data_IF_541604642015
#
_entry.id   IF_541604642015
#
_cell.length_a   1.000
_cell.length_b   1.000
_cell.length_c   1.000
_cell.angle_alpha   90.00
_cell.angle_beta   90.00
_cell.angle_gamma   90.00
#
_symmetry.space_group_name_H-M   'P 1'
#
loop_
_entity.id
_entity.type
_entity.pdbx_description
1 polymer ?
#
# COMPACT_ATOMS: atom_id res chain seq x y z
N UNK A 1 -25.33 48.63 5.54
CA UNK A 1 -26.13 47.87 4.65
C UNK A 1 -26.79 47.99 3.97
N UNK A 2 -26.83 47.71 2.65
CA UNK A 2 -28.26 48.06 1.99
C UNK A 2 -29.23 47.20 1.70
N UNK A 3 -30.27 47.20 1.53
CA UNK A 3 -31.20 46.54 0.97
C UNK A 3 -31.30 45.31 -0.23
N UNK A 4 -30.69 46.21 -0.81
CA UNK A 4 -30.13 45.70 -2.49
C UNK A 4 -28.84 44.73 -2.47
N UNK A 5 -27.54 45.42 -1.38
CA UNK A 5 -26.83 44.25 -1.28
C UNK A 5 -27.65 42.70 -0.66
N UNK A 6 -27.98 42.74 0.51
CA UNK A 6 -28.50 41.30 1.00
C UNK A 6 -29.33 40.64 0.16
N UNK A 7 -30.31 41.16 -0.90
CA UNK A 7 -31.19 40.56 -2.18
C UNK A 7 -30.37 39.81 -2.72
N UNK A 8 -29.17 40.79 -3.26
CA UNK A 8 -28.19 40.03 -4.15
C UNK A 8 -27.18 38.41 -3.77
N UNK A 9 -27.06 39.12 -2.43
CA UNK A 9 -26.66 37.59 -1.73
C UNK A 9 -27.58 36.83 -1.29
N UNK A 10 -29.01 36.94 -1.04
CA UNK A 10 -29.66 35.78 -0.99
C UNK A 10 -30.37 35.51 -2.08
N UNK A 11 -29.97 35.91 -3.44
CA UNK A 11 -30.02 35.10 -4.75
C UNK A 11 -28.42 34.06 -4.75
N UNK A 12 -27.58 35.04 -4.79
CA UNK A 12 -25.95 34.42 -4.89
C UNK A 12 -26.75 32.86 -4.27
N UNK A 13 -26.90 33.09 -2.64
CA UNK A 13 -27.22 31.64 -1.79
C UNK A 13 -27.37 30.73 -2.23
N UNK A 14 -28.53 30.78 -2.40
CA UNK A 14 -29.81 30.26 -4.23
C UNK A 14 -29.27 29.68 -5.21
N UNK A 15 -28.75 30.25 -5.82
CA UNK A 15 -27.83 30.02 -6.93
C UNK A 15 -26.83 28.95 -6.80
N UNK A 16 -25.71 29.16 -5.74
CA UNK A 16 -24.70 28.22 -4.54
C UNK A 16 -25.54 27.07 -4.36
N UNK A 17 -26.16 27.15 -4.08
CA UNK A 17 -27.56 25.89 -3.42
C UNK A 17 -27.70 24.92 -4.49
N UNK A 18 -28.15 25.43 -5.26
CA UNK A 18 -28.94 24.55 -6.50
C UNK A 18 -27.16 24.27 -7.78
N UNK A 19 -26.23 24.64 -7.38
CA UNK A 19 -24.85 24.46 -8.40
C UNK A 19 -23.80 23.77 -7.37
N UNK A 20 -23.68 23.49 -6.17
CA UNK A 20 -22.69 23.15 -5.57
C UNK A 20 -23.14 22.15 -4.72
N UNK A 21 -24.80 21.23 -5.03
CA UNK A 21 -24.64 19.88 -4.86
C UNK A 21 -24.05 18.70 -5.80
N UNK A 22 -24.31 19.11 -7.27
CA UNK A 22 -23.58 18.69 -8.27
C UNK A 22 -21.75 18.32 -8.15
N UNK A 23 -21.85 19.58 -7.83
CA UNK A 23 -20.05 19.86 -7.92
C UNK A 23 -19.67 19.10 -6.77
N UNK A 24 -20.23 19.20 -5.19
CA UNK A 24 -19.80 18.52 -4.32
C UNK A 24 -19.98 16.92 -4.44
N UNK A 25 -21.03 16.46 -5.45
CA UNK A 25 -21.26 15.20 -5.86
C UNK A 25 -20.27 14.32 -6.83
N UNK A 26 -19.46 15.42 -7.73
CA UNK A 26 -19.13 15.15 -8.26
C UNK A 26 -17.52 15.01 -7.89
N UNK A 27 -17.48 15.24 -7.06
CA UNK A 27 -16.29 15.49 -5.90
C UNK A 27 -16.00 14.12 -5.40
N UNK A 28 -17.06 14.46 -4.77
CA UNK A 28 -17.14 13.10 -4.12
C UNK A 28 -16.99 11.46 -4.38
N UNK A 29 -17.42 11.65 -5.92
CA UNK A 29 -17.67 10.28 -7.09
C UNK A 29 -15.85 10.34 -7.37
N UNK A 30 -15.21 11.60 -7.69
CA UNK A 30 -14.05 11.30 -8.01
C UNK A 30 -12.70 10.86 -6.56
N UNK A 31 -13.36 11.54 -5.57
CA UNK A 31 -12.26 10.44 -4.01
C UNK A 31 -13.03 9.14 -4.44
N UNK A 32 -14.40 9.26 -4.29
CA UNK A 32 -14.47 7.07 -4.62
C UNK A 32 -14.12 6.96 -5.36
N UNK A 33 -13.59 7.07 -6.55
CA UNK A 33 -12.90 6.55 -7.64
C UNK A 33 -11.60 6.74 -7.13
N UNK A 34 -10.61 7.86 -7.08
CA UNK A 34 -9.44 7.48 -6.86
C UNK A 34 -9.40 6.42 -5.31
N UNK A 35 -9.70 6.55 -4.55
CA UNK A 35 -10.02 5.74 -2.96
C UNK A 35 -10.25 3.86 -3.58
N UNK A 36 -11.24 3.49 -4.52
CA UNK A 36 -11.30 2.55 -4.64
C UNK A 36 -10.02 1.80 -5.35
N UNK A 37 -9.41 2.62 -6.82
CA UNK A 37 -8.01 2.68 -7.41
C UNK A 37 -7.09 2.36 -6.45
N UNK A 38 -6.79 3.42 -5.44
CA UNK A 38 -5.53 2.90 -4.57
C UNK A 38 -5.91 1.93 -3.59
N UNK A 39 -7.37 1.15 -3.76
CA UNK A 39 -7.38 -0.03 -2.47
C UNK A 39 -7.09 -1.24 -3.50
N UNK A 40 -7.29 -1.17 -5.01
CA UNK A 40 -7.16 -2.26 -5.89
C UNK A 40 -5.69 -2.17 -6.16
N UNK A 41 -5.30 -1.24 -6.23
CA UNK A 41 -3.73 -1.26 -6.36
C UNK A 41 -2.45 -1.60 -5.43
N UNK A 42 -3.01 -1.47 -3.94
CA UNK A 42 -2.09 -1.84 -2.38
C UNK A 42 -2.90 -3.74 -2.67
N UNK A 43 -4.07 -3.93 -2.87
CA UNK A 43 -4.37 -5.14 -3.14
C UNK A 43 -4.01 -6.19 -3.99
N UNK A 44 -3.33 -5.68 -4.85
CA UNK A 44 -3.05 -6.46 -6.12
C UNK A 44 -1.49 -7.05 -6.07
N UNK A 45 -0.24 -5.60 -5.39
CA UNK A 45 1.04 -5.45 -4.78
C UNK A 45 1.39 -6.14 -4.08
N UNK A 46 0.09 -6.19 -2.84
CA UNK A 46 0.35 -7.36 -1.54
C UNK A 46 0.34 -9.09 -2.14
N UNK A 47 -0.68 -8.65 -3.14
CA UNK A 47 -1.19 -10.31 -3.49
C UNK A 47 -0.11 -11.18 -4.40
N UNK A 48 0.52 -10.03 -5.46
CA UNK A 48 1.45 -10.63 -6.55
C UNK A 48 2.97 -10.40 -6.04
N UNK A 49 3.63 -9.81 -5.07
CA UNK A 49 4.84 -9.42 -4.28
C UNK A 49 5.22 -9.37 -2.89
N UNK A 50 3.70 -9.23 -2.66
CA UNK A 50 3.30 -8.90 -0.83
C UNK A 50 4.74 -9.96 -0.13
N UNK A 51 4.25 -11.34 -0.51
CA UNK A 51 4.61 -12.50 0.15
C UNK A 51 6.18 -12.56 -0.28
N UNK A 52 6.51 -12.85 -1.20
CA UNK A 52 8.05 -12.76 -1.70
C UNK A 52 9.38 -11.81 -0.50
N UNK A 53 8.18 -10.09 -1.08
CA UNK A 53 9.00 -8.96 -0.43
C UNK A 53 9.17 -9.71 1.39
N UNK A 54 7.90 -9.89 1.69
CA UNK A 54 7.91 -10.24 3.06
C UNK A 54 8.45 -10.79 4.01
N UNK A 55 8.75 -12.27 2.92
CA UNK A 55 9.76 -13.19 3.24
C UNK A 55 11.36 -12.81 3.66
N UNK A 56 11.48 -11.47 2.62
CA UNK A 56 13.26 -10.91 3.38
C UNK A 56 13.20 -10.15 4.34
N UNK A 57 12.38 -9.93 4.65
CA UNK A 57 12.65 -9.02 6.05
C UNK A 57 12.71 -10.25 7.66
N UNK A 58 13.46 -9.77 8.32
CA UNK A 58 13.40 -10.06 9.64
C UNK A 58 12.07 -10.55 10.33
N UNK A 59 12.17 -11.19 11.10
CA UNK A 59 10.88 -11.63 11.50
C UNK A 59 9.46 -10.11 12.42
N UNK A 60 10.57 -9.85 13.42
CA UNK A 60 9.66 -8.17 13.88
C UNK A 60 9.55 -7.16 12.55
N UNK A 61 10.00 -7.02 11.65
CA UNK A 61 10.08 -6.27 11.16
C UNK A 61 9.13 -6.91 9.54
N UNK A 62 9.24 -8.04 9.53
CA UNK A 62 7.62 -8.39 9.01
C UNK A 62 6.61 -8.28 9.29
N UNK A 63 6.15 -8.61 10.91
CA UNK A 63 4.93 -8.33 11.42
C UNK A 63 4.62 -7.20 11.44
N UNK A 64 5.64 -5.54 11.37
CA UNK A 64 5.08 -4.80 11.57
C UNK A 64 4.93 -4.38 9.96
N UNK A 65 5.66 -4.02 9.57
CA UNK A 65 5.37 -4.49 7.64
C UNK A 65 3.20 -4.46 7.62
N UNK A 66 3.18 -5.96 7.31
CA UNK A 66 2.22 -6.31 7.50
C UNK A 66 0.99 -5.99 8.05
N UNK A 67 1.31 -5.71 9.24
CA UNK A 67 0.76 -4.88 9.84
C UNK A 67 0.31 -3.71 9.82
N UNK A 68 0.98 -2.52 9.44
CA UNK A 68 1.24 -1.51 8.39
C UNK A 68 0.33 -1.79 7.26
N UNK A 69 0.34 -2.67 6.32
CA UNK A 69 -0.66 -2.66 5.67
C UNK A 69 -1.63 -2.55 5.30
N UNK A 70 -2.02 -3.67 6.06
CA UNK A 70 -3.45 -4.14 6.90
C UNK A 70 -4.18 -2.87 7.36
N UNK A 71 -3.35 -2.05 7.93
CA UNK A 71 -4.36 -1.00 8.70
C UNK A 71 -4.14 0.21 7.56
N UNK A 72 -3.36 -0.04 6.23
CA UNK A 72 -3.23 1.11 5.18
C UNK A 72 -4.90 0.54 4.49
N UNK A 73 -5.07 -0.49 4.41
CA UNK A 73 -6.11 -1.52 3.79
C UNK A 73 -7.59 -1.19 3.82
N UNK A 74 -7.72 -1.17 5.46
CA UNK A 74 -8.36 -0.74 6.20
C UNK A 74 -8.95 0.63 6.13
N UNK A 75 -7.96 1.46 6.28
CA UNK A 75 -8.29 3.03 6.04
C UNK A 75 -8.81 3.38 5.06
N UNK A 76 -8.38 2.67 3.50
CA UNK A 76 -8.81 3.34 2.68
C UNK A 76 -9.50 2.59 1.77
N UNK A 77 -10.50 1.46 2.40
CA UNK A 77 -11.72 0.62 2.43
C UNK A 77 -12.76 1.46 3.35
N UNK A 78 -12.57 1.96 4.84
CA UNK A 78 -13.63 2.69 5.44
C UNK A 78 -13.66 4.25 4.77
N UNK A 79 -12.67 4.92 4.18
CA UNK A 79 -12.50 5.66 3.53
C UNK A 79 -13.03 5.95 2.56
N UNK A 80 -13.16 5.03 1.21
CA UNK A 80 -14.19 4.49 0.61
C UNK A 80 -15.38 4.33 0.12
N UNK A 81 -15.54 4.03 1.74
CA UNK A 81 -17.39 3.54 2.04
C UNK A 81 -17.90 4.66 2.46
N UNK A 82 -17.19 5.59 3.52
CA UNK A 82 -17.08 7.03 3.82
C UNK A 82 -17.46 7.96 2.46
N UNK A 83 -17.18 7.71 1.55
CA UNK A 83 -17.12 8.83 0.18
C UNK A 83 -17.83 8.18 -0.44
N UNK A 84 -18.74 6.94 -0.81
CA UNK A 84 -19.80 7.00 -1.54
C UNK A 84 -20.99 7.04 -0.66
N UNK A 85 -20.86 7.23 0.79
CA UNK A 85 -21.89 7.95 2.35
C UNK A 85 -22.04 9.15 1.89
N UNK A 86 -21.35 9.90 1.50
CA UNK A 86 -20.79 11.22 1.51
C UNK A 86 -21.27 11.75 -0.03
N UNK A 87 -21.37 11.06 -1.00
CA UNK A 87 -21.40 11.11 -2.52
C UNK A 87 -23.37 10.69 -2.74
N UNK A 88 -23.94 9.53 -2.30
CA UNK A 88 -25.37 9.13 -2.60
C UNK A 88 -26.19 9.06 -1.28
N UNK A 89 -25.52 9.43 0.01
CA UNK A 89 -26.49 9.78 1.05
C UNK A 89 -27.08 8.45 1.31
N UNK A 90 -28.04 8.37 2.75
CA UNK A 90 -28.66 6.97 2.68
C UNK A 90 -30.06 6.61 2.26
N UNK A 91 -29.81 5.27 1.65
CA UNK A 91 -30.71 5.45 0.61
C UNK A 91 -32.08 4.41 1.57
N UNK A 92 -32.67 5.23 1.48
CA UNK A 92 -34.07 4.90 2.66
C UNK A 92 -35.07 5.51 3.64
N UNK A 93 -34.17 7.50 2.81
CA UNK A 93 -35.24 8.71 3.67
C UNK A 93 -35.67 9.10 2.72
N UNK A 94 -37.59 8.51 2.70
CA UNK A 94 -38.12 9.36 1.57
C UNK A 94 -38.10 10.93 2.15
N UNK A 95 -37.89 11.65 1.24
CA UNK A 95 -37.76 13.33 1.40
C UNK A 95 -39.64 13.73 1.22
N UNK A 96 -40.37 13.86 2.56
CA UNK A 96 -41.62 14.49 2.49
C UNK A 96 -41.23 15.83 3.35
N UNK A 97 -40.78 16.33 3.61
CA UNK A 97 -39.97 18.02 4.07
C UNK A 97 -40.54 19.20 3.19
N UNK A 98 -41.60 19.81 3.94
CA UNK A 98 -41.79 21.31 3.67
C UNK A 98 -40.88 22.46 3.65
N UNK A 99 -40.71 23.45 3.21
CA UNK A 99 -39.47 24.13 2.86
C UNK A 99 -38.37 24.60 4.83
N UNK A 100 -39.13 24.84 5.68
CA UNK A 100 -38.35 25.13 6.63
C UNK A 100 -37.94 23.91 7.43
N UNK A 101 -38.61 22.52 7.30
CA UNK A 101 -38.16 21.45 7.95
C UNK A 101 -36.91 21.31 6.91
N UNK A 102 -37.19 21.39 5.55
CA UNK A 102 -35.93 21.36 4.44
C UNK A 102 -34.32 21.82 4.68
N UNK A 103 -34.66 23.18 4.98
CA UNK A 103 -33.88 23.77 5.69
C UNK A 103 -33.34 23.55 6.86
N UNK A 104 -33.93 23.13 8.00
CA UNK A 104 -33.13 22.47 8.84
C UNK A 104 -32.39 21.16 9.03
N UNK A 105 -32.94 20.32 8.00
CA UNK A 105 -32.51 19.16 7.42
C UNK A 105 -31.12 19.04 6.70
N UNK A 106 -31.14 20.09 6.03
CA UNK A 106 -29.88 20.65 4.67
C UNK A 106 -28.51 21.16 5.77
N UNK A 107 -28.82 21.81 6.03
CA UNK A 107 -27.89 22.44 7.81
C UNK A 107 -27.46 21.12 8.30
N UNK A 108 -28.26 20.39 8.65
CA UNK A 108 -27.96 19.24 9.66
C UNK A 108 -26.67 17.90 9.23
N UNK A 109 -27.33 17.93 7.82
CA UNK A 109 -26.83 17.15 6.51
C UNK A 109 -25.51 17.56 6.30
N UNK A 110 -25.51 19.08 5.60
CA UNK A 110 -24.06 18.93 5.40
C UNK A 110 -23.15 18.99 6.47
N UNK A 111 -22.91 19.35 8.06
CA UNK A 111 -22.36 19.51 9.23
C UNK A 111 -21.87 17.67 8.71
N UNK A 112 -23.07 16.86 8.58
CA UNK A 112 -22.51 15.47 8.67
C UNK A 112 -21.45 15.32 7.47
N UNK A 113 -21.93 15.34 5.90
CA UNK A 113 -21.27 14.95 5.26
C UNK A 113 -20.14 15.46 5.04
N UNK A 114 -20.08 16.99 5.37
CA UNK A 114 -18.38 17.11 5.72
C UNK A 114 -17.55 16.57 6.73
N UNK A 115 -18.32 16.43 7.84
CA UNK A 115 -17.47 15.53 8.90
C UNK A 115 -16.90 13.80 8.06
N UNK A 116 -18.04 13.06 7.31
CA UNK A 116 -17.76 12.08 6.63
C UNK A 116 -16.71 12.55 5.42
N UNK A 117 -16.80 13.70 4.55
CA UNK A 117 -15.32 14.02 3.81
C UNK A 117 -14.44 14.26 4.52
N UNK A 118 -14.04 14.78 5.73
CA UNK A 118 -12.92 15.00 6.50
C UNK A 118 -12.07 13.87 6.85
N UNK A 119 -13.43 12.57 7.55
CA UNK A 119 -12.40 11.79 7.83
C UNK A 119 -12.28 11.03 6.49
N UNK A 120 -13.11 10.64 5.28
CA UNK A 120 -12.39 10.10 4.08
C UNK A 120 -11.07 10.78 3.91
N UNK A 121 -11.08 12.12 3.86
CA UNK A 121 -9.36 12.41 3.46
C UNK A 121 -8.29 12.25 4.45
N UNK A 122 -8.89 11.99 5.58
CA UNK A 122 -8.09 11.65 6.68
C UNK A 122 -7.63 10.06 6.45
N UNK A 123 -8.34 9.29 6.49
CA UNK A 123 -8.03 8.21 6.32
C UNK A 123 -7.51 7.84 4.84
N UNK A 124 -7.39 8.95 4.22
CA UNK A 124 -6.63 7.91 2.52
C UNK A 124 -5.12 8.94 2.83
N UNK A 125 -4.95 10.15 3.29
CA UNK A 125 -3.58 10.63 3.75
C UNK A 125 -2.94 9.39 4.89
N UNK A 126 -3.93 9.01 5.64
CA UNK A 126 -3.40 8.38 6.62
C UNK A 126 -2.58 7.10 6.00
N UNK A 127 -3.47 6.10 5.12
CA UNK A 127 -3.68 4.93 4.33
C UNK A 127 -2.24 5.08 3.28
N UNK A 128 -2.26 6.22 2.69
CA UNK A 128 -0.60 6.97 2.18
C UNK A 128 0.18 6.47 2.73
N UNK A 129 0.41 7.29 3.90
CA UNK A 129 1.29 7.34 5.10
C UNK A 129 1.92 5.92 5.53
N UNK A 130 0.91 5.10 6.07
CA UNK A 130 1.31 3.70 6.39
C UNK A 130 2.15 3.06 5.15
N UNK A 131 1.38 3.13 4.05
CA UNK A 131 1.93 1.74 2.94
C UNK A 131 3.81 2.92 2.47
N UNK A 132 3.81 3.94 2.51
CA UNK A 132 5.37 4.84 2.69
C UNK A 132 6.20 4.27 3.84
N UNK A 133 5.47 4.86 5.25
CA UNK A 133 6.19 3.84 6.07
C UNK A 133 6.69 2.12 6.06
N UNK A 134 5.38 1.18 5.86
CA UNK A 134 6.21 0.10 5.18
C UNK A 134 7.19 -0.19 4.30
N UNK A 135 7.15 0.51 3.21
CA UNK A 135 8.06 0.79 2.13
C UNK A 135 9.39 0.87 2.55
N UNK A 136 9.34 2.17 3.67
CA UNK A 136 10.59 2.67 4.03
C UNK A 136 11.45 1.30 5.15
N UNK A 137 10.76 0.58 5.68
CA UNK A 137 11.08 -0.11 6.57
C UNK A 137 11.33 -1.70 5.28
N UNK A 138 10.74 -1.76 4.46
CA UNK A 138 10.98 -2.89 3.27
C UNK A 138 12.59 -2.55 2.95
N UNK A 139 12.94 -1.41 2.70
CA UNK A 139 14.10 -0.57 2.03
C UNK A 139 15.46 -1.09 3.08
N UNK A 140 14.92 -0.62 4.30
CA UNK A 140 16.06 -0.51 5.65
C UNK A 140 16.37 -1.61 6.09
N UNK A 141 15.41 -2.78 6.36
CA UNK A 141 15.89 -4.02 6.91
C UNK A 141 15.55 -4.95 5.89
N UNK A 142 15.32 -5.27 4.05
CA UNK A 142 15.33 -6.16 3.32
C UNK A 142 16.48 -6.77 3.57
N UNK A 143 16.99 -7.89 3.78
CA UNK A 143 18.25 -8.91 3.83
C UNK A 143 17.90 -9.22 1.97
N UNK A 144 19.06 -8.89 1.32
CA UNK A 144 19.08 -9.67 0.14
C UNK A 144 19.02 -11.05 1.14
N UNK A 145 18.28 -12.05 0.49
CA UNK A 145 18.73 -13.48 0.80
C UNK A 145 19.31 -13.83 -0.75
N UNK A 146 20.55 -14.26 -0.65
CA UNK A 146 21.14 -15.04 -1.47
C UNK A 146 20.56 -15.35 -2.44
N UNK A 147 19.96 -15.23 -4.05
CA UNK A 147 18.95 -15.93 -4.75
C UNK A 147 19.48 -17.11 -5.02
N UNK A 148 20.57 -17.61 -5.27
CA UNK A 148 21.34 -18.85 -5.79
C UNK A 148 22.05 -19.44 -4.64
N UNK A 149 21.57 -19.52 -3.49
CA UNK A 149 22.61 -20.51 -2.71
C UNK A 149 22.97 -22.04 -3.56
N UNK A 150 24.06 -22.59 -3.61
CA UNK A 150 24.76 -23.96 -3.94
C UNK A 150 25.52 -24.66 -3.12
N UNK A 151 25.34 -25.14 -3.15
CA UNK A 151 26.67 -26.63 -2.52
C UNK A 151 27.18 -27.13 -3.93
N UNK A 152 28.46 -27.35 -3.96
CA UNK A 152 29.62 -28.02 -4.85
C UNK A 152 30.20 -28.87 -4.02
N UNK A 153 30.21 -29.97 -4.55
CA UNK A 153 30.50 -30.97 -4.04
C UNK A 153 31.84 -31.26 -4.97
N UNK A 154 32.96 -31.17 -4.22
CA UNK A 154 34.57 -31.32 -4.85
C UNK A 154 35.27 -32.33 -4.39
N UNK A 155 36.34 -33.01 -4.81
CA UNK A 155 36.88 -33.96 -4.72
C UNK A 155 37.85 -33.28 -3.48
N UNK A 156 37.76 -32.57 -3.04
CA UNK A 156 38.92 -31.82 -1.73
C UNK A 156 37.81 -31.53 -0.85
N UNK A 157 36.54 -31.52 -0.94
CA UNK A 157 35.44 -31.51 0.00
C UNK A 157 34.41 -30.68 -0.34
N UNK A 158 33.36 -30.15 0.05
CA UNK A 158 32.40 -29.29 -0.08
C UNK A 158 32.28 -27.95 0.37
N UNK A 159 31.80 -27.46 -0.51
CA UNK A 159 31.66 -25.75 -0.55
C UNK A 159 30.54 -25.20 -0.75
N UNK A 160 29.79 -24.30 0.05
CA UNK A 160 28.90 -23.63 0.20
C UNK A 160 28.61 -21.97 0.36
N UNK A 161 27.84 -21.41 -0.64
CA UNK A 161 28.37 -20.37 -1.47
C UNK A 161 27.06 -19.98 -2.68
N UNK A 162 27.15 -18.65 -2.73
CA UNK A 162 26.30 -18.07 -3.31
C UNK A 162 26.82 -17.74 -4.86
N UNK A 163 26.11 -18.59 -5.52
CA UNK A 163 26.75 -18.34 -7.53
C UNK A 163 26.32 -17.45 -7.59
N UNK A 164 27.98 -17.11 -8.07
CA UNK A 164 28.26 -15.14 -8.80
C UNK A 164 28.09 -15.49 -10.37
N UNK A 165 28.37 -16.85 -11.05
CA UNK A 165 28.73 -17.35 -12.34
C UNK A 165 29.35 -18.07 -12.49
N UNK A 166 28.95 -18.70 -14.23
CA UNK A 166 29.45 -19.80 -14.62
C UNK A 166 30.25 -19.49 -15.43
N UNK A 167 32.35 -19.51 -15.32
CA UNK A 167 32.91 -18.41 -16.62
C UNK A 167 33.76 -19.74 -17.54
N UNK A 168 34.51 -19.39 -18.66
CA UNK A 168 35.17 -20.40 -18.96
C UNK A 168 36.60 -21.05 -18.19
N UNK A 169 36.91 -20.52 -17.36
CA UNK A 169 37.17 -20.84 -16.43
C UNK A 169 36.67 -21.81 -15.35
N UNK A 170 35.65 -21.70 -15.09
CA UNK A 170 35.06 -22.70 -13.81
C UNK A 170 33.90 -22.09 -13.44
N UNK A 171 33.36 -22.70 -12.17
CA UNK A 171 32.10 -21.54 -11.34
C UNK A 171 32.31 -21.04 -10.43
N UNK A 172 32.14 -19.44 -10.25
CA UNK A 172 32.33 -18.48 -9.17
C UNK A 172 31.40 -18.68 -8.10
N UNK A 173 31.87 -18.76 -7.27
CA UNK A 173 31.14 -19.20 -5.66
C UNK A 173 31.47 -17.64 -4.83
N UNK A 174 30.43 -16.85 -4.19
CA UNK A 174 30.76 -16.17 -3.02
C UNK A 174 30.69 -16.92 -1.63
N UNK A 175 31.85 -17.38 -0.91
CA UNK A 175 31.47 -18.00 -0.43
C UNK A 175 30.80 -17.67 1.14
N UNK A 176 29.82 -18.39 2.04
CA UNK A 176 29.27 -17.77 3.26
C UNK A 176 30.01 -18.44 4.48
N UNK A 177 30.82 -19.12 4.24
CA UNK A 177 31.45 -19.76 5.50
C UNK A 177 33.21 -18.78 5.81
N UNK A 178 33.11 -17.26 5.37
CA UNK A 178 34.50 -16.59 6.39
C UNK A 178 35.52 -16.32 5.54
N UNK A 179 35.02 -15.63 4.82
CA UNK A 179 35.58 -14.46 3.61
C UNK A 179 34.76 -14.00 2.24
N UNK A 180 34.95 -12.60 2.76
CA UNK A 180 34.18 -11.88 1.20
C UNK A 180 34.84 -12.11 -0.03
N UNK A 181 35.40 -13.03 -0.18
CA UNK A 181 35.94 -13.95 -1.30
C UNK A 181 35.62 -14.55 -2.22
N UNK A 182 35.48 -13.86 -3.81
CA UNK A 182 35.01 -14.82 -4.66
C UNK A 182 35.94 -16.35 -4.57
N UNK A 183 35.47 -17.29 -4.55
CA UNK A 183 36.19 -18.57 -5.05
C UNK A 183 35.99 -19.07 -6.16
N UNK A 184 37.00 -19.19 -6.95
CA UNK A 184 36.49 -19.83 -8.49
C UNK A 184 36.85 -21.44 -8.24
N UNK A 185 36.05 -22.28 -8.48
CA UNK A 185 36.06 -23.84 -8.35
C UNK A 185 36.39 -23.92 -10.00
N UNK A 186 37.81 -24.82 -10.11
CA UNK A 186 37.79 -25.24 -11.69
C UNK A 186 36.49 -26.20 -12.17
N UNK A 187 35.94 -26.31 -13.23
CA UNK A 187 34.61 -27.08 -13.99
C UNK A 187 35.41 -28.97 -13.61
N UNK A 188 36.19 -29.00 -14.16
CA UNK A 188 36.47 -30.35 -13.87
C UNK A 188 36.93 -30.66 -12.27
N UNK A 189 37.06 -29.91 -11.35
CA UNK A 189 37.12 -30.07 -10.37
C UNK A 189 35.42 -30.35 -9.53
N UNK A 190 34.34 -29.84 -10.53
CA UNK A 190 33.30 -30.07 -9.84
C UNK A 190 32.13 -31.17 -9.70
N UNK A 191 32.45 -32.32 -8.90
CA UNK A 191 32.06 -33.55 -9.29
C UNK A 191 30.01 -33.42 -9.22
N UNK A 192 29.84 -32.59 -8.53
CA UNK A 192 27.95 -32.06 -8.51
C UNK A 192 27.63 -30.77 -7.60
N UNK A 193 26.48 -30.32 -8.65
CA UNK A 193 26.03 -28.95 -7.98
C UNK A 193 24.62 -28.93 -7.42
N UNK A 194 24.14 -28.97 -6.09
CA UNK A 194 22.78 -28.97 -5.72
C UNK A 194 22.13 -27.79 -5.17
N UNK A 195 21.05 -27.00 -5.49
CA UNK A 195 20.52 -25.80 -5.14
C UNK A 195 20.22 -26.16 -3.68
N UNK A 196 20.30 -25.22 -2.62
CA UNK A 196 20.38 -25.24 -1.14
C UNK A 196 19.39 -23.87 -0.68
N UNK A 197 18.78 -24.28 0.33
CA UNK A 197 18.04 -23.16 0.81
C UNK A 197 18.15 -22.59 2.29
N UNK A 198 19.77 -23.25 2.35
CA UNK A 198 20.18 -22.19 3.68
C UNK A 198 21.80 -23.61 3.43
N UNK A 199 22.73 -22.57 3.88
CA UNK A 199 24.51 -23.35 3.80
C UNK A 199 24.37 -23.48 5.73
N UNK A 200 24.23 -25.10 5.74
CA UNK A 200 24.48 -24.95 7.20
C UNK A 200 26.00 -25.04 7.69
N UNK A 201 26.87 -25.05 8.79
CA UNK A 201 27.93 -24.80 8.77
C UNK A 201 28.64 -26.54 8.70
N UNK A 202 29.33 -26.80 7.68
CA UNK A 202 29.75 -28.18 7.95
C UNK A 202 30.44 -28.31 8.98
N UNK A 203 30.32 -29.44 9.91
CA UNK A 203 31.33 -29.10 11.06
C UNK A 203 32.74 -30.09 10.77
#
# INVERSE_FOLDING_TARGET
MSAQSDRRWAQLARELEFTQLPELRRQAEGWRTGLTGLTALVAVLVTLKGRDSLDQLPSAARHTATALLAGAFLLLVIGSVLAVRAAHGNPGRRLLLAGQALRRWTDTEVVRVTRFLRYASVCCVGGIALVAVAIGIFWTTADTLPDHLVRVTTPSGDKCGELLGLGPGGVILRLTDGGSGSVTLDRDAVTSMTPESSCGSAG
#
